data_IF_839945451709
#
_entry.id   IF_839945451709
#
_cell.length_a   1.000
_cell.length_b   1.000
_cell.length_c   1.000
_cell.angle_alpha   90.00
_cell.angle_beta   90.00
_cell.angle_gamma   90.00
#
_symmetry.space_group_name_H-M   'P 1'
#
loop_
_entity.id
_entity.type
_entity.pdbx_description
1 polymer ?
#
# COMPACT_ATOMS: atom_id res chain seq x y z
N UNK A 1 24.23 -17.88 22.91
CA UNK A 1 25.06 -18.45 21.33
C UNK A 1 24.02 -19.08 20.48
N UNK A 2 23.04 -20.08 21.03
CA UNK A 2 22.11 -20.19 19.65
C UNK A 2 21.30 -19.21 19.00
N UNK A 3 20.83 -18.19 19.74
CA UNK A 3 19.76 -16.67 18.89
C UNK A 3 20.94 -16.00 18.18
N UNK A 4 22.58 -16.42 17.94
CA UNK A 4 23.18 -15.70 17.04
C UNK A 4 23.67 -16.89 16.14
N UNK A 5 23.07 -18.07 16.27
CA UNK A 5 23.58 -18.94 14.99
C UNK A 5 22.42 -18.92 13.84
N UNK A 6 20.76 -18.22 14.30
CA UNK A 6 19.62 -18.30 13.92
C UNK A 6 19.83 -16.67 13.26
N UNK A 7 20.64 -15.70 13.36
CA UNK A 7 20.89 -14.54 13.03
C UNK A 7 20.69 -14.31 11.02
N UNK A 8 21.68 -15.11 10.68
CA UNK A 8 21.80 -15.41 9.53
C UNK A 8 20.62 -15.88 8.71
N UNK A 9 20.03 -16.65 9.10
CA UNK A 9 18.92 -17.35 8.67
C UNK A 9 17.84 -16.27 8.92
N UNK A 10 17.21 -15.69 9.63
CA UNK A 10 16.28 -14.57 9.97
C UNK A 10 16.57 -13.48 9.24
N UNK A 11 18.33 -12.61 8.56
CA UNK A 11 18.42 -12.22 8.03
C UNK A 11 18.28 -12.75 6.50
N UNK A 12 18.32 -13.74 6.07
CA UNK A 12 18.54 -14.21 4.78
C UNK A 12 16.71 -14.25 4.33
N UNK A 13 16.06 -14.39 5.60
CA UNK A 13 14.59 -14.76 5.19
C UNK A 13 13.75 -13.37 5.20
N UNK A 14 14.12 -12.68 6.32
CA UNK A 14 13.87 -11.22 6.10
C UNK A 14 14.22 -10.57 4.70
N UNK A 15 15.19 -10.34 3.92
CA UNK A 15 14.91 -10.28 2.88
C UNK A 15 14.40 -11.12 1.27
N UNK A 16 14.38 -12.12 1.90
CA UNK A 16 13.52 -13.08 0.91
C UNK A 16 11.77 -12.48 0.72
N UNK A 17 11.55 -12.45 1.75
CA UNK A 17 10.27 -12.33 2.48
C UNK A 17 9.48 -10.79 1.45
N UNK A 18 10.87 -9.74 1.40
CA UNK A 18 10.92 -8.38 0.73
C UNK A 18 10.80 -8.16 -0.73
N UNK A 19 11.88 -9.36 -1.16
CA UNK A 19 12.19 -9.47 -1.89
C UNK A 19 10.41 -10.05 -3.14
N UNK A 20 9.49 -11.43 -2.38
CA UNK A 20 8.57 -11.84 -2.75
C UNK A 20 7.74 -10.89 -2.61
N UNK A 21 7.32 -10.02 -2.03
CA UNK A 21 6.76 -8.89 -1.32
C UNK A 21 6.56 -7.67 -2.73
N UNK A 22 8.05 -7.41 -2.71
CA UNK A 22 8.40 -6.67 -3.79
C UNK A 22 7.96 -6.83 -5.16
N UNK A 23 8.20 -8.41 -5.31
CA UNK A 23 7.83 -8.64 -6.65
C UNK A 23 6.36 -8.80 -7.05
N UNK A 24 5.64 -8.77 -5.78
CA UNK A 24 4.03 -9.03 -5.68
C UNK A 24 3.47 -6.99 -7.06
N UNK A 25 4.72 -5.76 -6.71
CA UNK A 25 3.80 -4.57 -6.81
C UNK A 25 3.76 -4.70 -8.38
N UNK A 26 5.10 -4.90 -9.44
CA UNK A 26 4.96 -4.99 -10.55
C UNK A 26 3.55 -5.60 -11.26
N UNK A 27 3.42 -7.01 -10.40
CA UNK A 27 1.94 -7.41 -10.87
C UNK A 27 1.01 -7.35 -10.86
N UNK A 28 0.76 -6.87 -9.17
CA UNK A 28 -0.74 -5.53 -8.62
C UNK A 28 -0.76 -4.36 -9.52
N UNK A 29 0.42 -3.65 -10.28
CA UNK A 29 0.03 -2.72 -11.36
C UNK A 29 0.18 -2.99 -11.92
N UNK A 30 0.36 -3.57 -12.98
CA UNK A 30 0.05 -4.41 -14.05
C UNK A 30 -2.14 -4.87 -14.11
N UNK A 31 -2.37 -5.90 -13.29
CA UNK A 31 -3.29 -6.11 -13.05
C UNK A 31 -4.55 -5.07 -12.72
N UNK A 32 -4.14 -4.28 -12.12
CA UNK A 32 -4.83 -2.51 -11.92
C UNK A 32 -4.87 -1.35 -12.71
N UNK A 33 -3.57 -1.49 -13.94
CA UNK A 33 -3.91 -0.79 -14.94
C UNK A 33 -4.71 -1.54 -16.56
N UNK A 34 -4.67 -2.81 -16.03
CA UNK A 34 -5.08 -3.75 -16.94
C UNK A 34 -7.15 -3.49 -16.64
N UNK A 35 -7.10 -3.61 -15.16
CA UNK A 35 -8.51 -3.75 -14.95
C UNK A 35 -9.48 -2.13 -14.99
N UNK A 36 -8.63 -0.99 -15.02
CA UNK A 36 -8.57 0.24 -14.92
C UNK A 36 -8.97 1.10 -15.77
N UNK A 37 -7.61 0.36 -16.88
CA UNK A 37 -7.08 1.58 -18.11
C UNK A 37 -7.96 0.66 -19.31
N UNK A 38 -7.93 -0.90 -19.36
CA UNK A 38 -7.91 -1.37 -20.54
C UNK A 38 -9.12 -1.82 -20.62
N UNK A 39 -9.87 -2.87 -19.39
CA UNK A 39 -11.63 -3.05 -19.19
C UNK A 39 -12.39 -1.98 -18.65
N UNK A 40 -12.18 -0.82 -18.37
CA UNK A 40 -12.53 0.30 -18.33
C UNK A 40 -13.52 0.45 -17.31
N UNK A 41 -13.48 -0.74 -16.15
CA UNK A 41 -14.17 -1.00 -15.08
C UNK A 41 -14.51 0.63 -13.98
N UNK A 42 -15.84 0.47 -14.00
CA UNK A 42 -16.47 1.62 -13.20
C UNK A 42 -15.71 1.89 -11.80
N UNK A 43 -14.67 3.07 -11.54
CA UNK A 43 -14.28 3.22 -10.51
C UNK A 43 -15.35 3.57 -9.08
N UNK A 44 -16.18 2.72 -8.54
CA UNK A 44 -17.36 3.21 -7.91
C UNK A 44 -15.86 2.86 -6.47
N UNK A 45 -16.38 3.66 -5.28
CA UNK A 45 -15.83 3.60 -4.81
C UNK A 45 -15.95 2.66 -3.58
N UNK A 46 -15.43 1.80 -3.25
CA UNK A 46 -15.49 0.27 -2.19
C UNK A 46 -14.37 0.50 -1.24
N UNK A 47 -15.05 0.33 0.06
CA UNK A 47 -14.33 0.16 1.22
C UNK A 47 -12.74 -0.27 1.00
N UNK A 48 -12.82 -1.81 0.37
CA UNK A 48 -11.95 -2.70 0.07
C UNK A 48 -10.48 -1.81 -0.62
N UNK A 49 -10.86 -1.00 -1.39
CA UNK A 49 -9.59 0.33 -1.94
C UNK A 49 -8.39 0.36 -0.30
N UNK A 50 -9.14 0.59 0.76
CA UNK A 50 -8.72 0.63 2.13
C UNK A 50 -7.63 -0.55 2.33
N UNK A 51 -7.92 -1.59 2.07
CA UNK A 51 -7.51 -3.06 1.93
C UNK A 51 -6.02 -2.85 1.28
N UNK A 52 -6.06 -2.11 0.34
CA UNK A 52 -4.49 -1.91 -0.72
C UNK A 52 -4.10 -0.72 0.02
N UNK A 53 -4.45 0.38 0.86
CA UNK A 53 -3.37 1.51 1.35
C UNK A 53 -2.91 1.09 2.19
N UNK A 54 -3.11 -0.08 2.90
CA UNK A 54 -2.23 -0.11 4.36
C UNK A 54 -0.97 -1.16 4.02
N UNK A 55 -1.29 -1.96 3.03
CA UNK A 55 -0.18 -2.86 2.80
C UNK A 55 0.97 -2.11 2.25
N UNK A 56 0.36 -1.34 1.63
CA UNK A 56 1.58 0.03 0.40
C UNK A 56 2.35 0.77 1.72
N UNK A 57 1.69 1.28 2.52
CA UNK A 57 2.07 2.12 4.08
C UNK A 57 3.29 1.08 4.90
N UNK A 58 2.85 -0.30 4.93
CA UNK A 58 3.67 -1.31 5.54
C UNK A 58 5.00 -1.56 4.92
N UNK A 59 4.67 -2.01 3.49
CA UNK A 59 5.86 -2.11 2.61
C UNK A 59 7.27 -0.82 2.94
N UNK A 60 6.64 0.74 3.22
CA UNK A 60 7.37 1.55 3.49
C UNK A 60 7.96 1.59 4.61
N UNK A 61 7.48 1.29 5.87
CA UNK A 61 8.12 0.89 7.08
C UNK A 61 8.50 -0.03 7.15
N UNK A 62 8.37 -1.52 6.53
CA UNK A 62 8.97 -3.14 6.73
C UNK A 62 10.32 -2.54 6.26
N UNK A 63 10.39 -1.53 4.85
CA UNK A 63 11.62 -2.27 3.91
C UNK A 63 12.98 -0.81 5.10
N UNK A 64 12.24 -0.02 5.67
CA UNK A 64 13.08 1.17 5.94
C UNK A 64 13.44 0.63 7.69
N UNK A 65 12.65 -0.54 8.31
CA UNK A 65 12.92 -1.21 9.22
C UNK A 65 14.21 -1.94 8.83
N UNK A 66 13.82 -2.78 7.68
CA UNK A 66 15.46 -3.77 6.97
C UNK A 66 16.23 -3.13 6.96
N UNK A 67 16.38 -2.10 6.64
CA UNK A 67 17.65 -1.05 6.04
C UNK A 67 18.01 -0.91 7.16
N UNK A 68 17.54 -0.27 8.20
CA UNK A 68 18.46 -0.13 9.75
C UNK A 68 18.71 -1.25 9.82
N UNK A 69 18.23 -2.45 10.21
CA UNK A 69 18.48 -3.40 10.98
C UNK A 69 19.61 -4.43 10.11
N UNK A 70 19.58 -3.81 8.79
CA UNK A 70 20.58 -4.75 8.26
C UNK A 70 21.57 -4.02 7.68
N UNK A 71 21.74 -2.42 7.86
CA UNK A 71 22.64 -1.48 7.20
C UNK A 71 22.60 -1.05 5.72
N UNK A 72 21.56 -1.77 5.35
CA UNK A 72 21.33 -1.77 3.64
C UNK A 72 21.37 -0.35 3.45
N UNK A 73 21.87 1.00 3.24
CA UNK A 73 21.83 2.17 2.86
C UNK A 73 21.33 2.68 1.48
N UNK A 74 21.79 1.48 0.70
CA UNK A 74 21.64 1.68 -0.90
C UNK A 74 20.11 1.60 -1.20
N UNK A 75 19.05 0.89 -0.39
CA UNK A 75 17.56 0.64 -0.55
C UNK A 75 17.30 1.87 0.00
N UNK A 76 17.77 2.79 0.74
CA UNK A 76 16.83 3.90 1.41
C UNK A 76 16.09 4.97 0.55
N UNK A 77 16.34 5.16 -0.83
CA UNK A 77 15.32 5.37 -1.93
C UNK A 77 13.79 4.86 -2.19
N UNK A 78 13.97 3.94 -1.69
CA UNK A 78 12.60 2.50 -1.79
C UNK A 78 11.76 3.23 -1.08
N UNK A 79 11.77 3.01 0.39
CA UNK A 79 10.61 3.66 1.28
C UNK A 79 10.21 5.06 0.82
N UNK A 80 11.48 5.75 0.28
CA UNK A 80 11.03 7.42 0.19
C UNK A 80 10.14 7.46 -0.65
N UNK A 81 10.00 7.08 -1.55
CA UNK A 81 9.19 7.27 -2.75
C UNK A 81 7.66 6.56 -2.70
N UNK A 82 7.55 5.34 -1.98
CA UNK A 82 6.73 4.29 -1.58
C UNK A 82 5.66 5.14 -0.25
N UNK A 83 6.28 6.00 0.51
CA UNK A 83 5.24 7.12 1.26
C UNK A 83 4.85 7.68 0.69
N UNK A 84 5.22 8.40 -0.16
CA UNK A 84 4.32 9.16 -1.24
C UNK A 84 3.15 8.52 -2.14
N UNK A 85 3.50 7.68 -2.63
CA UNK A 85 2.28 6.62 -3.24
C UNK A 85 1.25 6.46 -2.27
N UNK A 86 2.06 5.98 -1.25
CA UNK A 86 0.65 5.81 0.16
C UNK A 86 0.00 6.70 0.20
N UNK A 87 0.83 8.13 0.64
CA UNK A 87 -0.05 9.32 0.82
C UNK A 87 -0.99 10.03 -0.45
N UNK A 88 -0.72 9.61 -1.64
CA UNK A 88 -1.23 9.99 -2.82
C UNK A 88 -2.21 9.29 -2.68
N UNK A 89 -2.47 7.41 -2.42
CA UNK A 89 -3.51 6.45 -2.85
C UNK A 89 -4.83 7.13 -1.41
N UNK A 90 -4.29 6.83 -0.25
CA UNK A 90 -4.65 7.72 0.87
C UNK A 90 -5.64 8.77 0.41
N UNK A 91 -5.03 9.73 -0.15
CA UNK A 91 -5.77 10.87 -0.75
C UNK A 91 -6.69 10.98 -1.78
N UNK A 92 -6.71 10.22 -2.18
CA UNK A 92 -7.75 9.76 -3.15
C UNK A 92 -8.65 8.99 -2.64
N UNK A 93 -8.54 7.64 -2.29
CA UNK A 93 -9.99 7.37 -0.92
C UNK A 93 -10.20 8.20 0.03
N UNK A 94 -10.02 8.92 0.72
CA UNK A 94 -10.28 9.74 1.57
C UNK A 94 -11.09 10.64 0.93
N UNK A 95 -10.74 11.15 -0.95
CA UNK A 95 -11.62 11.91 -1.33
C UNK A 95 -12.85 11.70 -1.69
N UNK A 96 -12.70 10.36 -2.16
CA UNK A 96 -13.97 9.32 -2.21
C UNK A 96 -14.72 9.10 -1.07
N UNK A 97 -14.44 8.84 -0.04
CA UNK A 97 -15.18 8.78 0.92
C UNK A 97 -15.67 10.39 1.19
N UNK A 98 -15.36 11.04 1.58
CA UNK A 98 -15.75 12.78 1.55
C UNK A 98 -16.85 13.03 1.25
N UNK A 99 -16.63 12.43 -0.71
CA UNK A 99 -17.95 12.63 -1.65
C UNK A 99 -18.75 11.99 -1.18
N UNK A 100 -18.96 10.37 -0.97
CA UNK A 100 -19.82 9.42 -0.80
C UNK A 100 -20.83 10.09 0.65
N UNK A 101 -19.63 10.71 1.79
CA UNK A 101 -20.72 11.27 2.69
C UNK A 101 -21.36 12.27 2.50
N UNK A 102 -21.30 13.46 1.72
CA UNK A 102 -21.48 14.50 1.65
C UNK A 102 -22.68 14.73 0.28
N UNK A 103 -22.40 13.40 -0.46
CA UNK A 103 -23.39 13.10 -1.09
C UNK A 103 -24.79 11.69 -0.26
N UNK A 104 -24.46 11.33 0.65
CA UNK A 104 -25.62 10.47 1.31
C UNK A 104 -26.28 11.51 2.15
N UNK A 105 -25.68 12.54 3.00
CA UNK A 105 -25.99 13.49 3.82
C UNK A 105 -27.32 14.55 2.90
N UNK A 106 -26.69 14.72 1.87
CA UNK A 106 -28.03 15.76 1.02
C UNK A 106 -28.50 14.96 0.64
N UNK A 107 -28.79 14.00 0.45
CA UNK A 107 -30.00 13.23 -0.02
C UNK A 107 -30.77 12.88 0.99
N UNK A 108 -30.50 12.32 2.33
CA UNK A 108 -31.20 12.33 3.48
C UNK A 108 -32.07 13.62 3.92
N UNK A 109 -31.22 15.06 3.46
CA UNK A 109 -31.77 16.30 3.89
C UNK A 109 -33.21 16.74 3.28
N UNK A 110 -33.05 16.11 1.60
CA UNK A 110 -33.91 16.47 0.75
C UNK A 110 -34.84 15.44 0.76
N UNK A 111 -34.60 14.17 1.61
CA UNK A 111 -36.51 13.82 2.07
C UNK A 111 -36.65 13.78 3.16
N UNK A 112 -36.47 14.69 3.94
CA UNK A 112 -36.95 15.36 5.28
C UNK A 112 -38.08 16.48 4.88
N UNK A 113 -37.65 17.05 3.57
CA UNK A 113 -38.48 18.04 3.23
C UNK A 113 -39.37 17.79 1.81
#
# INVERSE_FOLDING_TARGET
PFLQSLLPFLKGFTVFFWVTGSWWIPMLLILGFWRHVVKKFPLKYDVLYWGAIFPLGMYAVSTHQMIKAMNLWFLSEIPRYFIYVGLLAWLVAFSGLVHGLVRSLWSSMKRRT
#
